data_IF_205396332446
#
_entry.id   IF_205396332446
#
_cell.length_a   1.000
_cell.length_b   1.000
_cell.length_c   1.000
_cell.angle_alpha   90.00
_cell.angle_beta   90.00
_cell.angle_gamma   90.00
#
_symmetry.space_group_name_H-M   'P 1'
#
loop_
_entity.id
_entity.type
_entity.pdbx_description
1 polymer ?
#
# COMPACT_ATOMS: atom_id res chain seq x y z
N UNK A 1 -7.16 7.14 -13.64
CA UNK A 1 -5.95 6.91 -13.56
C UNK A 1 -5.48 7.19 -15.64
N UNK A 2 -5.93 6.55 -16.18
CA UNK A 2 -6.01 7.05 -17.65
C UNK A 2 -5.98 8.13 -18.24
N UNK A 3 -7.04 9.08 -17.32
CA UNK A 3 -6.92 10.44 -17.85
C UNK A 3 -6.00 11.33 -16.95
N UNK A 4 -5.88 12.63 -17.86
CA UNK A 4 -4.87 13.68 -17.22
C UNK A 4 -3.85 13.26 -17.12
N UNK A 5 -3.01 14.43 -16.59
CA UNK A 5 -1.55 14.20 -16.43
C UNK A 5 -0.90 13.20 -15.66
N UNK A 6 0.23 12.61 -15.89
CA UNK A 6 0.71 12.50 -14.56
C UNK A 6 1.82 13.64 -13.86
N UNK A 7 1.61 13.45 -12.47
CA UNK A 7 1.99 13.91 -11.35
C UNK A 7 3.61 14.19 -11.78
N UNK A 8 4.19 15.55 -11.86
CA UNK A 8 5.57 15.55 -11.94
C UNK A 8 6.57 14.42 -10.97
N UNK A 9 6.26 14.70 -9.83
CA UNK A 9 7.20 13.83 -8.55
C UNK A 9 7.04 12.37 -8.96
N UNK A 10 5.75 12.19 -10.00
CA UNK A 10 6.18 10.36 -10.25
C UNK A 10 5.88 10.28 -11.67
N UNK A 11 6.29 10.98 -12.62
CA UNK A 11 6.41 11.47 -14.04
C UNK A 11 6.78 9.85 -14.69
N UNK A 12 8.16 9.56 -14.48
CA UNK A 12 8.38 8.20 -15.12
C UNK A 12 7.75 7.17 -14.61
N UNK A 13 7.45 7.05 -13.20
CA UNK A 13 6.79 5.92 -12.78
C UNK A 13 5.31 5.72 -12.81
N UNK A 14 4.28 6.75 -13.53
CA UNK A 14 3.42 6.44 -13.60
C UNK A 14 3.17 6.85 -15.22
N UNK A 15 3.77 7.04 -15.76
CA UNK A 15 3.99 6.99 -17.16
C UNK A 15 4.55 5.38 -17.92
N UNK A 16 5.38 5.18 -16.89
CA UNK A 16 5.84 3.48 -17.60
C UNK A 16 4.48 2.23 -17.45
N UNK A 17 3.62 2.44 -15.86
CA UNK A 17 2.49 2.10 -15.89
C UNK A 17 1.11 1.96 -16.67
N UNK A 18 1.28 3.56 -17.37
CA UNK A 18 0.28 3.27 -18.26
C UNK A 18 0.77 2.84 -20.10
N UNK A 19 2.07 2.45 -20.15
CA UNK A 19 2.46 1.87 -21.21
C UNK A 19 2.29 0.64 -20.95
N UNK A 20 2.82 0.05 -19.78
CA UNK A 20 2.08 -1.39 -19.49
C UNK A 20 0.89 -1.63 -19.97
N UNK A 21 -0.10 -1.12 -19.40
CA UNK A 21 -1.27 -1.34 -19.84
C UNK A 21 -1.67 -1.02 -21.24
N UNK A 22 -1.56 -0.09 -22.52
CA UNK A 22 -1.45 -0.10 -23.38
C UNK A 22 -0.91 -1.23 -24.31
N UNK A 23 0.58 -2.07 -23.77
CA UNK A 23 1.06 -2.79 -24.45
C UNK A 23 0.51 -3.97 -24.06
N UNK A 24 0.15 -4.87 -22.81
CA UNK A 24 -1.38 -5.68 -22.51
C UNK A 24 -2.33 -5.64 -23.66
N UNK A 25 -2.91 -4.34 -23.98
CA UNK A 25 -3.77 -4.44 -24.81
C UNK A 25 -3.92 -4.50 -26.41
N UNK A 26 -1.87 -4.41 -26.75
CA UNK A 26 -1.49 -4.77 -27.86
C UNK A 26 -0.95 -5.82 -27.84
N UNK A 27 -0.70 -6.75 -26.73
CA UNK A 27 -0.39 -8.40 -27.18
C UNK A 27 -1.65 -9.29 -26.83
N UNK A 28 -2.70 -8.59 -26.33
CA UNK A 28 -4.15 -9.28 -26.70
C UNK A 28 -4.60 -9.05 -28.23
N UNK A 29 -4.31 -8.10 -28.97
CA UNK A 29 -4.55 -8.30 -30.03
C UNK A 29 -3.90 -9.04 -31.09
N UNK A 30 -2.54 -9.10 -30.87
CA UNK A 30 -1.49 -9.29 -31.68
C UNK A 30 -1.65 -10.61 -31.44
N UNK A 31 -1.42 -11.33 -30.44
CA UNK A 31 -1.21 -12.54 -29.98
C UNK A 31 -2.24 -13.84 -28.94
N UNK A 32 -3.19 -12.73 -28.92
CA UNK A 32 -4.79 -13.15 -28.05
C UNK A 32 -4.28 -13.68 -26.87
N UNK A 33 -3.44 -13.45 -26.52
CA UNK A 33 -3.34 -13.59 -24.71
C UNK A 33 -4.30 -12.63 -24.09
N UNK A 34 -4.62 -13.48 -23.36
CA UNK A 34 -5.33 -12.72 -21.81
C UNK A 34 -4.29 -12.08 -21.06
N UNK A 35 -5.10 -10.80 -20.38
CA UNK A 35 -4.36 -9.88 -19.43
C UNK A 35 -5.59 -9.44 -18.64
N UNK A 36 -4.88 -9.36 -17.86
CA UNK A 36 -5.67 -8.85 -16.53
C UNK A 36 -4.97 -7.85 -15.82
N UNK A 37 -5.40 -6.39 -15.68
CA UNK A 37 -4.56 -5.20 -15.40
C UNK A 37 -5.52 -4.82 -13.51
N UNK A 38 -4.69 -5.31 -12.54
CA UNK A 38 -4.65 -4.78 -11.18
C UNK A 38 -4.67 -3.62 -10.99
N UNK A 39 -5.28 -2.89 -10.00
CA UNK A 39 -4.78 -1.40 -10.06
C UNK A 39 -4.98 -1.48 -7.85
N UNK A 40 -3.43 -1.48 -7.38
CA UNK A 40 -3.27 -2.21 -6.18
C UNK A 40 -2.86 -0.60 -5.21
N UNK A 41 -3.67 -0.54 -4.18
CA UNK A 41 -3.26 0.64 -2.74
C UNK A 41 -2.04 0.29 -2.66
N UNK A 42 -1.95 1.36 -1.45
CA UNK A 42 -0.65 1.19 -0.61
C UNK A 42 -0.38 -0.38 -0.03
N UNK A 43 0.53 -1.46 -0.62
CA UNK A 43 1.23 -2.30 0.16
C UNK A 43 1.84 -2.59 1.03
N UNK A 44 1.87 -3.64 2.12
CA UNK A 44 2.44 -3.56 3.29
C UNK A 44 2.45 -4.83 3.52
N UNK A 45 3.54 -5.46 4.66
CA UNK A 45 4.02 -6.65 4.88
C UNK A 45 5.39 -7.16 4.84
N UNK A 46 5.13 -8.45 5.07
CA UNK A 46 6.37 -8.82 5.52
C UNK A 46 7.47 -8.91 3.89
N UNK A 47 8.31 -8.86 3.95
CA UNK A 47 9.33 -9.15 2.59
C UNK A 47 9.66 -7.85 1.94
N UNK A 48 9.64 -6.73 2.22
CA UNK A 48 9.88 -5.19 1.73
C UNK A 48 11.31 -5.00 2.31
N UNK A 49 12.27 -3.77 1.59
CA UNK A 49 13.15 -3.84 1.90
C UNK A 49 13.58 -2.89 3.22
N UNK A 50 14.05 -3.02 4.22
CA UNK A 50 14.92 -2.28 5.19
C UNK A 50 15.72 -1.49 4.83
N UNK A 51 15.99 -1.06 3.55
CA UNK A 51 16.94 0.45 3.62
C UNK A 51 15.84 1.46 3.31
N UNK A 52 15.92 2.42 4.29
CA UNK A 52 15.05 3.99 4.23
C UNK A 52 14.74 4.44 2.89
N UNK A 53 15.70 4.01 1.79
CA UNK A 53 15.51 4.86 0.65
C UNK A 53 15.22 4.09 -0.26
N UNK A 54 14.01 2.52 -0.07
CA UNK A 54 13.57 1.86 -0.95
C UNK A 54 12.52 1.39 0.18
N UNK A 55 11.98 1.08 0.92
CA UNK A 55 11.13 0.74 1.90
C UNK A 55 9.87 1.40 1.48
N UNK A 56 8.77 1.26 1.73
CA UNK A 56 7.22 1.66 1.16
C UNK A 56 7.46 2.07 2.85
N UNK A 57 6.08 3.40 2.71
CA UNK A 57 5.83 4.36 3.82
C UNK A 57 5.29 3.10 5.26
N UNK A 58 4.18 2.36 5.22
CA UNK A 58 4.02 2.12 6.51
C UNK A 58 5.26 0.92 6.47
N UNK A 59 5.72 0.07 5.95
CA UNK A 59 6.83 -0.82 7.03
C UNK A 59 7.84 0.24 6.91
N UNK A 60 8.27 1.20 6.56
CA UNK A 60 9.45 2.24 6.63
C UNK A 60 8.96 2.96 8.68
N UNK A 61 7.89 3.00 8.25
CA UNK A 61 7.28 3.54 9.48
C UNK A 61 7.32 2.23 10.97
N UNK A 62 6.97 1.00 10.74
CA UNK A 62 7.41 -0.13 11.71
C UNK A 62 8.60 -0.23 11.55
N UNK A 63 9.70 -0.43 10.62
CA UNK A 63 11.07 -0.83 11.02
C UNK A 63 11.54 0.47 11.37
N UNK A 64 11.25 2.07 11.41
CA UNK A 64 11.56 3.39 12.39
C UNK A 64 11.33 3.22 13.36
N UNK A 65 10.22 2.46 13.74
CA UNK A 65 9.37 2.49 15.08
C UNK A 65 10.21 0.92 16.39
N UNK A 66 10.60 0.54 15.70
CA UNK A 66 11.57 -0.71 16.28
C UNK A 66 12.83 -0.30 16.42
N UNK A 67 13.05 0.79 15.82
CA UNK A 67 14.25 0.88 15.59
C UNK A 67 14.86 2.22 16.78
N UNK A 68 13.17 2.70 16.96
CA UNK A 68 12.92 3.92 18.10
C UNK A 68 13.31 3.20 19.14
N UNK A 69 12.45 2.18 19.19
CA UNK A 69 12.08 1.00 20.54
C UNK A 69 13.10 0.51 21.22
N UNK A 70 14.20 -0.12 20.20
CA UNK A 70 15.42 -0.83 20.67
C UNK A 70 16.75 0.21 21.21
N UNK A 71 16.25 1.44 20.71
CA UNK A 71 17.31 2.43 21.03
C UNK A 71 16.50 3.29 22.16
N UNK A 72 15.52 2.74 22.92
CA UNK A 72 14.97 3.51 23.85
C UNK A 72 14.55 4.81 23.64
N UNK A 73 14.24 5.30 22.45
CA UNK A 73 14.01 6.62 22.43
C UNK A 73 12.55 7.34 22.64
N UNK A 74 12.44 8.28 23.19
CA UNK A 74 11.52 8.83 24.34
C UNK A 74 10.44 9.48 23.14
N UNK A 75 10.83 9.29 22.25
CA UNK A 75 9.80 10.29 20.27
C UNK A 75 10.03 9.13 19.74
N UNK A 76 9.02 9.29 18.88
CA UNK A 76 8.71 8.87 17.36
C UNK A 76 8.14 9.96 16.84
N UNK A 77 9.10 10.40 15.52
CA UNK A 77 8.80 11.56 14.68
C UNK A 77 8.09 11.30 13.30
N UNK A 78 6.37 11.35 13.17
CA UNK A 78 5.95 11.56 11.83
C UNK A 78 6.46 12.58 10.95
N UNK A 79 6.07 12.79 9.76
CA UNK A 79 6.33 13.62 9.18
C UNK A 79 5.60 14.49 8.76
N UNK A 80 4.75 15.43 8.68
CA UNK A 80 3.23 16.08 8.38
C UNK A 80 2.73 16.45 9.58
N UNK A 81 1.52 16.57 9.36
CA UNK A 81 0.25 16.54 10.36
C UNK A 81 -0.30 15.26 11.15
N UNK A 82 -0.32 13.99 9.86
CA UNK A 82 -0.88 12.87 10.40
C UNK A 82 -2.17 12.62 9.29
N UNK A 83 -2.84 13.69 9.25
CA UNK A 83 -3.81 13.64 9.04
C UNK A 83 -4.43 13.37 7.24
N UNK A 84 -3.59 12.75 6.45
CA UNK A 84 -3.77 12.36 4.95
C UNK A 84 -4.47 10.92 5.24
N UNK A 85 -5.25 10.95 4.57
CA UNK A 85 -5.64 9.42 4.53
C UNK A 85 -5.04 8.44 3.54
N UNK A 86 -4.76 6.86 3.77
CA UNK A 86 -4.69 5.94 2.85
C UNK A 86 -5.41 4.65 2.80
N UNK A 87 -5.28 4.14 2.06
CA UNK A 87 -6.06 2.64 1.87
C UNK A 87 -4.72 1.64 2.08
N UNK A 88 -4.13 0.76 2.86
CA UNK A 88 -3.64 -0.09 3.14
C UNK A 88 -3.63 -1.68 2.37
N UNK A 89 -3.00 -2.15 1.76
CA UNK A 89 -3.31 -3.69 1.29
C UNK A 89 -2.59 -4.77 2.19
N UNK A 90 -2.53 -5.31 2.98
CA UNK A 90 -1.51 -6.78 3.19
C UNK A 90 -1.22 -7.49 1.93
N UNK A 91 -0.22 -7.66 2.03
CA UNK A 91 0.75 -8.64 0.68
C UNK A 91 0.12 -9.88 0.31
N UNK A 92 -0.36 -10.22 1.18
CA UNK A 92 -1.16 -11.68 1.27
C UNK A 92 -2.34 -11.22 0.53
N UNK A 93 -2.84 -10.08 1.07
CA UNK A 93 -4.26 -10.45 -0.23
C UNK A 93 -4.11 -9.77 -1.60
N UNK A 94 -3.16 -9.17 -1.73
CA UNK A 94 -2.58 -8.95 -2.85
C UNK A 94 -2.03 -10.24 -3.66
N UNK A 95 -1.20 -11.20 -3.57
CA UNK A 95 -1.31 -12.57 -3.75
C UNK A 95 -2.12 -13.13 -3.74
N UNK A 96 -3.01 -13.05 -3.62
CA UNK A 96 -4.33 -14.25 -3.46
C UNK A 96 -5.58 -13.26 -4.43
N UNK A 97 -5.39 -12.27 -4.60
CA UNK A 97 -6.00 -11.40 -5.66
C UNK A 97 -5.38 -11.88 -7.12
N UNK A 98 -4.21 -11.38 -6.84
CA UNK A 98 -3.14 -11.72 -8.15
C UNK A 98 -3.81 -13.45 -8.96
N UNK A 99 -3.22 -14.09 -8.40
CA UNK A 99 -3.81 -16.13 -8.27
C UNK A 99 -5.19 -16.14 -8.71
N UNK A 100 -5.94 -15.35 -7.64
CA UNK A 100 -7.81 -15.56 -8.02
C UNK A 100 -7.48 -15.11 -9.42
N UNK A 101 -7.29 -13.77 -10.10
CA UNK A 101 -7.25 -13.21 -11.36
C UNK A 101 -6.54 -14.16 -12.74
N UNK A 102 -5.91 -15.45 -12.35
CA UNK A 102 -5.34 -16.21 -13.11
C UNK A 102 -6.59 -16.84 -14.31
N UNK A 103 -7.91 -16.76 -13.11
CA UNK A 103 -8.97 -17.94 -13.87
C UNK A 103 -9.75 -16.74 -14.36
N UNK A 104 -9.54 -15.56 -14.36
CA UNK A 104 -10.41 -14.68 -15.33
C UNK A 104 -10.01 -14.28 -16.91
N UNK A 105 -11.47 -14.16 -17.53
CA UNK A 105 -11.75 -14.23 -18.24
C UNK A 105 -10.81 -12.23 -18.47
N UNK A 106 -10.89 -12.28 -20.10
CA UNK A 106 -10.00 -11.04 -20.41
C UNK A 106 -10.95 -9.71 -20.53
N UNK A 107 -9.99 -8.98 -19.04
CA UNK A 107 -11.23 -7.55 -18.60
C UNK A 107 -10.73 -6.63 -19.76
N UNK A 108 -11.84 -5.73 -20.15
CA UNK A 108 -11.51 -4.87 -20.86
C UNK A 108 -11.32 -3.51 -19.84
N UNK A 109 -11.01 -3.05 -19.00
CA UNK A 109 -10.89 -1.86 -18.01
C UNK A 109 -10.21 -2.69 -16.72
N UNK A 110 -9.71 -2.14 -16.14
CA UNK A 110 -8.26 -2.32 -14.93
C UNK A 110 -9.39 -2.68 -14.34
N UNK A 111 -8.92 -3.73 -12.88
CA UNK A 111 -9.83 -3.89 -11.45
C UNK A 111 -8.60 -3.13 -10.63
N UNK A 112 -9.66 -2.30 -9.51
CA UNK A 112 -9.12 -1.75 -8.09
C UNK A 112 -9.10 -3.20 -7.43
N UNK A 113 -8.03 -3.21 -6.68
CA UNK A 113 -7.95 -4.58 -5.66
C UNK A 113 -8.15 -3.50 -4.23
N UNK A 114 -9.25 -2.71 -3.93
CA UNK A 114 -9.67 -2.23 -2.66
C UNK A 114 -10.55 -2.10 -1.99
N UNK A 115 -10.58 -1.89 -0.46
CA UNK A 115 -11.37 -2.05 0.46
C UNK A 115 -12.53 -0.92 0.66
N UNK A 116 -12.10 0.33 -0.05
CA UNK A 116 -12.97 1.73 0.44
C UNK A 116 -12.73 1.70 1.55
N UNK A 117 -11.87 1.18 2.51
CA UNK A 117 -11.33 1.78 3.57
C UNK A 117 -10.02 2.33 4.00
N UNK A 118 -9.93 4.15 4.41
CA UNK A 118 -8.62 4.27 4.38
C UNK A 118 -8.07 4.35 6.26
N UNK A 119 -7.03 4.72 6.45
CA UNK A 119 -6.89 5.14 7.73
C UNK A 119 -5.91 6.23 7.59
N UNK A 120 -5.97 7.34 8.68
CA UNK A 120 -4.83 8.52 8.55
C UNK A 120 -3.80 7.76 8.86
N UNK A 121 -2.93 8.78 8.63
CA UNK A 121 -1.35 8.33 9.10
C UNK A 121 -0.93 8.42 10.63
N UNK A 122 -1.95 9.15 10.83
CA UNK A 122 -1.91 9.49 12.49
C UNK A 122 -2.30 8.07 13.36
N UNK A 123 -3.36 7.58 12.78
CA UNK A 123 -4.09 6.47 12.92
C UNK A 123 -3.14 4.88 12.58
N UNK A 124 -2.64 4.57 11.72
CA UNK A 124 -1.75 3.90 11.33
C UNK A 124 -0.36 4.18 12.41
N UNK A 125 0.16 5.03 12.66
CA UNK A 125 1.20 4.99 13.65
C UNK A 125 0.85 5.10 15.08
N UNK A 126 -0.64 4.67 15.63
CA UNK A 126 -0.45 4.77 16.71
C UNK A 126 -0.93 3.01 16.18
N UNK A 127 -1.63 2.01 15.80
CA UNK A 127 -1.87 0.84 15.57
C UNK A 127 -0.05 0.47 15.62
N UNK A 128 1.04 1.06 15.17
CA UNK A 128 2.14 0.15 14.77
C UNK A 128 2.74 0.47 16.25
N UNK A 129 2.33 1.78 17.06
CA UNK A 129 2.96 1.80 18.04
C UNK A 129 2.72 1.08 19.45
N UNK A 130 1.23 0.84 19.41
CA UNK A 130 0.36 -0.41 19.73
C UNK A 130 1.30 -2.32 19.33
N UNK A 131 1.10 -2.10 18.25
CA UNK A 131 1.98 -3.27 18.19
C UNK A 131 3.25 -3.89 18.08
N UNK A 132 3.86 -2.70 18.25
CA UNK A 132 5.86 -2.78 18.38
C UNK A 132 5.91 -2.77 19.66
N UNK A 133 4.80 -1.77 20.63
CA UNK A 133 5.07 -1.90 22.09
C UNK A 133 5.98 -0.64 22.44
N UNK A 134 5.55 0.11 21.44
CA UNK A 134 6.88 1.75 21.69
C UNK A 134 6.30 2.51 23.12
N UNK A 135 6.98 2.84 23.61
CA UNK A 135 6.51 3.76 25.27
C UNK A 135 6.44 5.22 24.83
N UNK A 136 7.10 5.58 23.94
CA UNK A 136 7.65 6.92 23.32
C UNK A 136 6.33 7.76 22.89
N UNK A 137 6.54 9.02 22.55
CA UNK A 137 5.43 9.98 22.09
C UNK A 137 5.24 9.75 20.43
N UNK A 138 4.34 9.77 20.11
CA UNK A 138 3.97 10.46 18.31
C UNK A 138 4.45 11.85 18.58
N UNK A 139 5.62 12.16 17.88
CA UNK A 139 5.54 13.52 17.11
C UNK A 139 5.19 13.94 16.19
N UNK A 140 4.37 14.63 15.71
CA UNK A 140 4.43 15.50 14.20
C UNK A 140 5.00 16.44 13.98
N UNK A 141 5.62 16.08 13.21
CA UNK A 141 6.86 17.45 12.11
C UNK A 141 6.55 17.87 11.18
N UNK A 142 5.61 19.21 11.39
CA UNK A 142 4.82 19.87 10.28
C UNK A 142 5.68 20.62 9.42
N UNK A 143 7.07 20.51 9.53
CA UNK A 143 7.86 21.19 8.51
C UNK A 143 7.88 20.56 7.33
N UNK A 144 7.55 19.24 7.32
CA UNK A 144 7.22 18.31 5.89
C UNK A 144 5.90 18.26 5.81
N UNK A 145 5.79 18.91 4.34
CA UNK A 145 4.07 19.01 3.80
C UNK A 145 3.53 17.69 3.71
N UNK A 146 2.32 17.57 4.22
CA UNK A 146 1.43 16.40 3.48
C UNK A 146 1.34 15.78 2.38
N UNK A 147 1.35 15.03 1.64
CA UNK A 147 1.01 14.63 0.65
C UNK A 147 -0.93 14.63 0.09
N UNK A 148 -1.32 14.17 -0.70
CA UNK A 148 -2.36 14.25 -1.19
C UNK A 148 -3.54 13.76 0.28
N UNK A 149 -4.67 14.79 0.58
CA UNK A 149 -5.52 14.89 1.42
C UNK A 149 -6.15 13.27 1.87
N UNK A 150 -6.56 12.48 0.85
CA UNK A 150 -7.55 11.42 0.89
C UNK A 150 -6.81 10.56 -0.76
N UNK A 151 -6.39 9.15 -0.62
CA UNK A 151 -6.04 8.26 -1.82
C UNK A 151 -6.83 6.95 -0.93
N UNK A 152 -7.92 6.79 -1.85
CA UNK A 152 -8.57 5.19 -1.46
C UNK A 152 -9.41 4.90 -3.33
N UNK A 153 -9.07 4.05 -3.14
CA UNK A 153 -9.44 3.08 -4.34
C UNK A 153 -11.51 2.59 -4.04
N UNK A 154 -12.02 2.66 -5.37
CA UNK A 154 -13.34 2.15 -4.89
C UNK A 154 -13.52 0.60 -5.58
N UNK A 155 -14.06 -0.31 -4.55
CA UNK A 155 -14.16 -1.44 -5.24
C UNK A 155 -15.55 -2.42 -5.66
N UNK A 156 -16.34 -1.61 -6.55
CA UNK A 156 -17.18 -1.88 -7.27
C UNK A 156 -16.76 -2.96 -8.56
N UNK A 157 -16.27 -2.78 -8.98
CA UNK A 157 -15.82 -4.19 -10.00
C UNK A 157 -15.23 -5.39 -9.27
N UNK A 158 -14.15 -4.96 -8.14
CA UNK A 158 -13.95 -6.18 -7.70
C UNK A 158 -15.22 -7.06 -7.12
N UNK A 159 -16.14 -6.22 -6.50
CA UNK A 159 -17.33 -7.34 -5.60
C UNK A 159 -17.97 -7.92 -6.97
N UNK A 160 -17.83 -7.54 -8.23
CA UNK A 160 -18.47 -8.46 -9.16
C UNK A 160 -17.61 -9.49 -9.81
N UNK A 161 -16.38 -9.22 -9.69
CA UNK A 161 -15.73 -10.81 -10.07
C UNK A 161 -15.32 -11.62 -8.89
N UNK A 162 -15.08 -11.02 -7.74
CA UNK A 162 -14.70 -11.54 -6.46
C UNK A 162 -15.24 -11.70 -5.08
N UNK A 163 -16.71 -11.65 -5.20
CA UNK A 163 -17.87 -11.50 -4.80
C UNK A 163 -17.48 -11.96 -2.89
N UNK A 164 -16.70 -12.67 -2.63
CA UNK A 164 -16.83 -13.63 -1.39
C UNK A 164 -15.10 -13.21 -0.97
N UNK A 165 -14.39 -12.08 -1.92
CA UNK A 165 -13.16 -11.55 -1.31
C UNK A 165 -13.11 -11.16 -0.46
N UNK A 166 -12.45 -11.44 0.74
CA UNK A 166 -12.30 -11.05 2.44
C UNK A 166 -10.71 -10.64 2.11
N UNK A 167 -10.67 -9.33 2.74
CA UNK A 167 -9.59 -8.60 3.06
C UNK A 167 -8.91 -8.68 4.70
N UNK A 168 -7.80 -8.70 4.48
CA UNK A 168 -6.88 -9.38 6.00
C UNK A 168 -7.33 -8.16 7.04
N UNK A 169 -7.34 -8.52 8.28
CA UNK A 169 -7.68 -7.19 9.07
C UNK A 169 -6.67 -6.76 9.11
N UNK A 170 -6.67 -5.55 8.96
CA UNK A 170 -5.75 -4.35 8.92
C UNK A 170 -4.24 -4.55 10.47
N UNK A 171 -5.00 -4.54 11.52
CA UNK A 171 -4.51 -4.40 12.95
C UNK A 171 -3.64 -5.73 12.83
N UNK A 172 -4.08 -6.64 11.78
CA UNK A 172 -3.42 -7.81 12.48
C UNK A 172 -2.53 -8.09 11.35
N UNK A 173 -2.81 -7.55 10.04
CA UNK A 173 -1.35 -7.50 9.27
C UNK A 173 -0.53 -6.41 9.56
N UNK A 174 -1.09 -5.68 10.85
CA UNK A 174 0.30 -4.36 10.97
C UNK A 174 1.19 -5.38 12.16
N UNK A 175 0.41 -5.98 13.22
CA UNK A 175 1.35 -7.11 13.77
C UNK A 175 2.35 -8.25 13.33
N UNK A 176 1.56 -8.60 12.61
CA UNK A 176 2.15 -9.67 11.67
C UNK A 176 3.64 -9.00 11.12
N UNK A 177 3.49 -7.87 9.92
CA UNK A 177 4.54 -7.44 10.20
C UNK A 177 5.46 -6.87 10.83
N UNK A 178 5.45 -6.45 11.89
CA UNK A 178 5.99 -5.85 13.08
C UNK A 178 7.00 -7.69 13.52
N UNK A 179 6.10 -8.31 13.80
CA UNK A 179 6.56 -9.65 14.13
C UNK A 179 7.47 -9.90 13.30
N UNK A 180 7.73 -9.85 11.90
CA UNK A 180 8.69 -10.29 10.95
C UNK A 180 9.56 -9.16 10.75
N UNK A 181 9.68 -8.17 11.23
CA UNK A 181 10.71 -6.89 11.29
C UNK A 181 11.57 -7.05 13.13
N UNK A 182 10.95 -7.53 13.68
CA UNK A 182 11.50 -7.20 15.36
C UNK A 182 12.80 -8.02 15.52
N UNK A 183 13.16 -9.16 14.75
CA UNK A 183 14.49 -9.60 14.36
C UNK A 183 15.44 -9.12 13.84
N UNK A 184 15.17 -8.31 12.78
CA UNK A 184 15.58 -7.96 11.90
C UNK A 184 16.27 -6.34 11.77
N UNK A 185 15.97 -5.56 12.95
CA UNK A 185 16.36 -4.21 12.53
C UNK A 185 17.05 -4.14 14.06
#
# INVERSE_FOLDING_TARGET
WLDGDVHESVFSFGNSKRALYYLAGCYKQEHQISTVNLLLPNTYGPGDSTDPNKTHALNGMIIRMLQAKKAGDSQFVVWGTGSPVREWCYVDDFVDAMVQATSFEDMEYPVNIGQEKGYSIAESAHMIKKACGFEGEIVFDTKYPDGDPVKILGKSKLNDILPNFEFFDHEEGIRNTVKYYEDKV
#
